data_IF_079808031596
#
_entry.id   IF_079808031596
#
_cell.length_a   1.000
_cell.length_b   1.000
_cell.length_c   1.000
_cell.angle_alpha   90.00
_cell.angle_beta   90.00
_cell.angle_gamma   90.00
#
_symmetry.space_group_name_H-M   'P 1'
#
loop_
_entity.id
_entity.type
_entity.pdbx_description
1 polymer ?
#
# COMPACT_ATOMS: atom_id res chain seq x y z
N UNK A 1 2.75 -6.43 4.83
CA UNK A 1 2.83 -5.19 5.82
C UNK A 1 3.33 -3.70 4.65
N UNK A 2 2.14 -3.00 5.36
CA UNK A 2 2.07 -1.55 4.55
C UNK A 2 3.45 -0.56 4.90
N UNK A 3 3.53 0.07 4.50
CA UNK A 3 4.62 1.48 5.19
C UNK A 3 3.20 2.63 6.32
N UNK A 4 2.04 2.41 6.09
CA UNK A 4 1.22 2.60 7.06
C UNK A 4 1.80 1.71 8.39
N UNK A 5 2.27 0.66 8.71
CA UNK A 5 2.30 -0.23 9.98
C UNK A 5 3.75 0.15 10.29
N UNK A 6 4.72 0.90 9.13
CA UNK A 6 6.05 1.06 9.75
C UNK A 6 5.98 2.53 10.06
N UNK A 7 5.13 2.99 9.89
CA UNK A 7 4.81 4.29 10.46
C UNK A 7 4.42 4.47 12.30
N UNK A 8 3.13 3.41 12.30
CA UNK A 8 2.66 3.56 13.61
C UNK A 8 3.42 2.96 14.45
N UNK A 9 3.90 2.05 13.79
CA UNK A 9 5.31 1.18 15.15
C UNK A 9 6.19 2.28 15.29
N UNK A 10 6.49 3.24 14.65
CA UNK A 10 7.73 4.19 14.78
C UNK A 10 9.11 3.47 14.29
N UNK A 11 8.87 2.84 13.83
CA UNK A 11 10.42 1.79 13.34
C UNK A 11 11.77 3.00 12.54
N UNK A 12 11.03 3.56 12.17
CA UNK A 12 11.85 4.60 11.11
C UNK A 12 11.06 5.76 10.35
N UNK A 13 11.54 6.68 9.77
CA UNK A 13 11.43 7.79 8.83
C UNK A 13 11.15 7.36 7.62
N UNK A 14 9.98 7.38 6.86
CA UNK A 14 9.51 7.41 5.50
C UNK A 14 9.82 8.11 4.57
N UNK A 15 11.10 7.94 3.77
CA UNK A 15 11.48 8.64 2.49
C UNK A 15 10.81 8.11 1.53
N UNK A 16 11.10 9.07 0.41
CA UNK A 16 10.26 8.74 -0.74
C UNK A 16 8.79 9.95 -1.41
N UNK A 17 8.24 8.83 -2.19
CA UNK A 17 7.03 9.63 -3.06
C UNK A 17 5.69 8.61 -1.99
N UNK A 18 4.47 9.77 -2.43
CA UNK A 18 3.06 8.98 -1.89
C UNK A 18 2.75 7.63 -2.24
N UNK A 19 2.30 6.56 -1.32
CA UNK A 19 2.34 5.09 -1.84
C UNK A 19 1.47 4.87 -2.87
N UNK A 20 1.53 3.72 -3.83
CA UNK A 20 0.10 3.86 -4.51
C UNK A 20 -1.11 3.21 -3.73
N UNK A 21 -2.20 4.70 -4.56
CA UNK A 21 -3.41 3.83 -3.83
C UNK A 21 -3.86 1.97 -4.37
N UNK A 22 -5.02 1.89 -3.69
CA UNK A 22 -5.49 0.44 -4.28
C UNK A 22 -4.87 -0.71 -3.17
N UNK A 23 -4.52 -0.17 -1.87
CA UNK A 23 -4.61 -1.22 -0.94
C UNK A 23 -5.36 -2.32 -0.47
N UNK A 24 -5.73 -3.26 -0.92
CA UNK A 24 -6.72 -3.96 -0.74
C UNK A 24 -5.96 -5.72 -0.49
N UNK A 25 -6.66 -6.71 0.45
CA UNK A 25 -6.21 -7.83 0.36
C UNK A 25 -7.14 -8.83 -0.51
N UNK A 26 -6.46 -9.42 -1.32
CA UNK A 26 -7.36 -10.06 -1.99
C UNK A 26 -6.85 -11.48 -1.84
N UNK A 27 -7.84 -12.53 -2.04
CA UNK A 27 -7.88 -13.93 -2.03
C UNK A 27 -8.03 -14.59 -2.98
N UNK A 28 -6.98 -15.78 -3.32
CA UNK A 28 -7.47 -16.56 -3.99
C UNK A 28 -8.37 -17.23 -3.88
N UNK A 29 -9.41 -17.86 -4.75
CA UNK A 29 -10.39 -19.18 -5.45
C UNK A 29 -10.20 -19.48 -6.05
N UNK A 30 -10.12 -21.00 -6.61
CA UNK A 30 -10.08 -22.26 -7.60
C UNK A 30 -11.20 -22.22 -8.20
N UNK A 31 -10.85 -22.25 -9.45
CA UNK A 31 -12.49 -22.77 -10.45
C UNK A 31 -12.20 -24.01 -10.89
N UNK A 32 -13.32 -24.36 -11.31
CA UNK A 32 -13.66 -26.04 -11.51
C UNK A 32 -12.90 -26.46 -12.80
N UNK A 33 -11.90 -25.55 -13.85
CA UNK A 33 -11.06 -25.65 -14.88
C UNK A 33 -9.97 -25.68 -13.94
N UNK A 34 -9.39 -25.43 -12.96
CA UNK A 34 -8.82 -25.68 -12.16
C UNK A 34 -7.87 -24.02 -12.42
N UNK A 35 -8.39 -23.11 -12.92
CA UNK A 35 -8.27 -21.51 -12.82
C UNK A 35 -8.15 -21.32 -11.65
N UNK A 36 -7.31 -20.09 -11.59
CA UNK A 36 -7.75 -19.06 -10.50
C UNK A 36 -8.09 -17.56 -10.36
N UNK A 37 -9.02 -16.95 -9.51
CA UNK A 37 -9.32 -15.74 -9.20
C UNK A 37 -8.88 -15.14 -8.65
N UNK A 38 -8.22 -13.85 -8.02
CA UNK A 38 -8.12 -12.79 -7.28
C UNK A 38 -9.07 -12.12 -6.72
N UNK A 39 -10.41 -12.33 -5.54
CA UNK A 39 -10.99 -11.52 -5.09
C UNK A 39 -10.97 -10.76 -3.73
N UNK A 40 -11.29 -9.50 -4.11
CA UNK A 40 -11.03 -8.39 -3.31
C UNK A 40 -11.61 -8.82 -1.94
N UNK A 41 -11.42 -8.83 -0.99
CA UNK A 41 -11.88 -9.92 -0.13
C UNK A 41 -11.71 -9.26 1.54
N UNK A 42 -10.59 -8.23 1.83
CA UNK A 42 -11.12 -7.11 2.42
C UNK A 42 -10.03 -5.68 1.88
N UNK A 43 -10.84 -4.85 2.95
CA UNK A 43 -10.20 -3.58 2.72
C UNK A 43 -8.93 -3.55 3.86
N UNK A 44 -8.28 -2.42 4.02
CA UNK A 44 -6.84 -2.08 4.59
C UNK A 44 -7.35 -0.47 4.96
N UNK A 45 -7.22 -0.85 6.18
CA UNK A 45 -7.54 0.76 7.46
C UNK A 45 -6.89 1.03 7.94
N UNK A 46 -6.08 2.23 8.60
CA UNK A 46 -5.29 2.61 9.28
C UNK A 46 -6.35 2.26 10.99
N UNK A 47 -4.90 2.44 12.12
CA UNK A 47 -5.73 2.60 13.36
C UNK A 47 -6.78 3.31 13.78
N UNK A 48 -6.75 4.66 13.13
CA UNK A 48 -7.84 5.47 13.22
C UNK A 48 -9.07 5.43 12.03
N UNK A 49 -9.29 4.02 11.50
CA UNK A 49 -10.17 3.52 10.30
C UNK A 49 -10.21 4.51 9.13
N UNK A 50 -9.47 5.11 8.77
CA UNK A 50 -9.11 5.50 7.32
C UNK A 50 -8.72 4.23 6.42
N UNK A 51 -9.72 4.44 5.79
CA UNK A 51 -9.37 3.63 4.00
C UNK A 51 -8.49 4.04 3.39
N UNK A 52 -7.01 3.03 3.19
CA UNK A 52 -5.72 3.59 2.65
C UNK A 52 -5.81 2.98 1.59
N UNK A 53 -7.17 2.40 0.53
CA UNK A 53 -7.22 2.48 -0.79
C UNK A 53 -7.42 3.43 -1.07
N UNK A 54 -7.80 4.47 -0.45
CA UNK A 54 -8.41 5.90 -1.00
C UNK A 54 -7.02 6.58 -0.78
N UNK A 55 -6.90 7.10 0.36
CA UNK A 55 -5.50 7.94 0.94
C UNK A 55 -4.07 7.64 1.00
N UNK A 56 -3.94 6.05 0.48
CA UNK A 56 -2.75 6.00 0.78
C UNK A 56 -1.86 6.51 1.71
N UNK A 57 -0.42 6.12 1.67
CA UNK A 57 0.54 6.92 3.09
C UNK A 57 1.61 7.50 2.80
N UNK A 58 1.34 8.63 3.33
CA UNK A 58 2.47 10.18 2.89
C UNK A 58 3.93 9.68 3.75
N UNK A 59 4.82 9.88 3.22
CA UNK A 59 6.13 9.49 3.47
C UNK A 59 6.01 10.77 4.38
N UNK A 60 7.29 10.84 5.27
CA UNK A 60 7.84 11.68 6.20
C UNK A 60 8.80 12.84 5.81
N UNK A 61 9.58 12.39 4.54
CA UNK A 61 10.41 13.17 3.58
C UNK A 61 9.75 12.77 2.50
N UNK A 62 9.25 13.50 1.42
CA UNK A 62 9.15 13.77 0.11
C UNK A 62 10.65 14.22 -0.76
N UNK A 63 10.62 13.31 -1.62
CA UNK A 63 11.44 13.21 -2.52
C UNK A 63 11.38 12.84 -3.72
N UNK A 64 11.54 13.80 -4.50
CA UNK A 64 10.87 13.64 -6.04
C UNK A 64 12.21 13.21 -6.55
N UNK A 65 11.51 11.54 -6.96
CA UNK A 65 12.86 11.46 -8.30
C UNK A 65 12.31 12.03 -9.81
N UNK A 66 13.14 12.81 -10.10
CA UNK A 66 12.93 13.15 -11.72
C UNK A 66 14.16 13.03 -12.88
N UNK A 67 14.24 12.79 -13.65
CA UNK A 67 15.18 12.34 -14.66
C UNK A 67 16.57 12.46 -14.81
N UNK A 68 16.62 14.02 -14.13
CA UNK A 68 17.72 14.85 -13.75
C UNK A 68 18.87 13.64 -12.70
N UNK A 69 18.20 13.07 -11.32
CA UNK A 69 18.47 11.87 -10.59
C UNK A 69 18.81 10.72 -11.41
N UNK A 70 19.29 10.52 -12.37
CA UNK A 70 19.61 9.41 -12.75
C UNK A 70 20.62 9.74 -14.38
N UNK A 71 21.41 10.82 -14.67
CA UNK A 71 21.89 11.49 -15.14
C UNK A 71 23.56 11.30 -14.66
#
# INVERSE_FOLDING_TARGET
MTAAGFKELKLGKIIGTESCRWIIFTSAKGLVDGSSNRLPSWGCYTLNRQDLEKEGVKPDVFVKNNFLDSL
#
